data_IF_366328477023
#
_entry.id   IF_366328477023
#
_cell.length_a   1.000
_cell.length_b   1.000
_cell.length_c   1.000
_cell.angle_alpha   90.00
_cell.angle_beta   90.00
_cell.angle_gamma   90.00
#
_symmetry.space_group_name_H-M   'P 1'
#
loop_
_entity.id
_entity.type
_entity.pdbx_description
1 polymer ?
#
# COMPACT_ATOMS: atom_id res chain seq x y z
N UNK A 1 -4.69 0.07 -8.07
CA UNK A 1 -5.46 -0.24 -6.72
C UNK A 1 -5.64 0.32 -5.99
N UNK A 2 -5.05 1.82 -5.82
CA UNK A 2 -5.80 3.02 -5.29
C UNK A 2 -6.90 3.66 -5.66
N UNK A 3 -6.85 3.67 -6.68
CA UNK A 3 -7.77 4.17 -7.85
C UNK A 3 -8.98 3.52 -7.37
N UNK A 4 -9.46 2.26 -6.87
CA UNK A 4 -10.67 1.71 -6.46
C UNK A 4 -11.09 2.74 -5.88
N UNK A 5 -10.75 3.42 -4.67
CA UNK A 5 -11.37 4.40 -3.34
C UNK A 5 -11.74 5.72 -4.13
N UNK A 6 -11.38 5.78 -5.29
CA UNK A 6 -11.27 7.49 -5.85
C UNK A 6 -12.33 7.05 -7.31
N UNK A 7 -11.98 6.45 -7.62
CA UNK A 7 -12.60 6.21 -9.65
C UNK A 7 -13.71 6.49 -9.57
N UNK A 8 -14.77 6.56 -8.24
CA UNK A 8 -16.09 6.63 -8.39
C UNK A 8 -16.21 8.36 -8.48
N UNK A 9 -15.08 8.85 -7.61
CA UNK A 9 -15.20 10.62 -7.68
C UNK A 9 -14.97 10.86 -9.18
N UNK A 10 -13.68 10.33 -9.94
CA UNK A 10 -13.92 11.09 -11.38
C UNK A 10 -13.77 9.84 -12.67
N UNK A 11 -15.01 9.50 -12.66
CA UNK A 11 -15.45 8.53 -13.56
C UNK A 11 -14.90 7.53 -14.44
N UNK A 12 -13.76 6.74 -13.72
CA UNK A 12 -12.95 5.74 -14.13
C UNK A 12 -13.23 4.35 -13.68
N UNK A 13 -12.82 3.24 -14.66
CA UNK A 13 -13.08 2.27 -14.32
C UNK A 13 -12.66 1.36 -13.15
N UNK A 14 -13.28 1.38 -11.78
CA UNK A 14 -12.61 1.00 -10.56
C UNK A 14 -12.07 -0.20 -10.08
N UNK A 15 -12.30 -1.25 -11.74
CA UNK A 15 -12.11 -2.45 -12.14
C UNK A 15 -10.79 -2.69 -11.98
N UNK A 16 -10.17 -1.79 -12.74
CA UNK A 16 -9.03 -2.01 -13.82
C UNK A 16 -7.46 -3.14 -12.70
N UNK A 17 -7.89 -2.84 -11.52
CA UNK A 17 -7.35 -3.91 -10.73
C UNK A 17 -7.45 -5.31 -10.97
N UNK A 18 -8.52 -5.37 -11.77
CA UNK A 18 -8.88 -7.22 -11.90
C UNK A 18 -7.87 -7.58 -12.76
N UNK A 19 -7.15 -6.82 -13.67
CA UNK A 19 -6.60 -7.28 -14.38
C UNK A 19 -5.55 -7.70 -13.62
N UNK A 20 -5.09 -7.95 -12.88
CA UNK A 20 -3.66 -8.17 -12.03
C UNK A 20 -4.45 -9.36 -11.30
N UNK A 21 -5.53 -9.53 -10.96
CA UNK A 21 -6.21 -10.69 -10.81
C UNK A 21 -5.52 -11.92 -10.96
N UNK A 22 -4.56 -12.90 -10.07
CA UNK A 22 -3.78 -13.74 -10.47
C UNK A 22 -2.13 -13.66 -10.25
N UNK A 23 -1.62 -12.43 -10.23
CA UNK A 23 -0.06 -11.87 -9.70
C UNK A 23 -0.19 -12.38 -8.32
N UNK A 24 0.93 -12.45 -7.71
CA UNK A 24 1.22 -13.22 -6.46
C UNK A 24 0.99 -11.69 -5.14
N UNK A 25 1.34 -10.86 -5.38
CA UNK A 25 0.53 -9.96 -4.66
C UNK A 25 -0.40 -9.07 -4.49
N UNK A 26 -1.01 -9.36 -6.08
CA UNK A 26 -2.45 -8.68 -5.80
C UNK A 26 -3.29 -8.26 -5.11
N UNK A 27 -3.37 -9.74 -3.85
CA UNK A 27 -4.03 -9.27 -2.87
C UNK A 27 -3.15 -8.79 -1.72
N UNK A 28 -2.04 -8.53 -1.68
CA UNK A 28 -1.12 -7.68 -0.82
C UNK A 28 -1.15 -6.48 -1.11
N UNK A 29 -1.56 -5.66 -2.20
CA UNK A 29 -1.83 -4.43 -2.61
C UNK A 29 -3.09 -4.19 -2.55
N UNK A 30 -4.01 -5.01 -2.20
CA UNK A 30 -5.43 -5.01 -1.97
C UNK A 30 -5.66 -4.28 -0.73
N UNK A 31 -4.84 -4.69 0.43
CA UNK A 31 -4.64 -5.24 1.59
C UNK A 31 -4.06 -4.33 2.27
N UNK A 32 -3.18 -3.63 1.43
CA UNK A 32 -2.11 -2.08 2.02
C UNK A 32 -3.13 -0.90 1.52
N UNK A 33 -3.92 -0.63 0.40
CA UNK A 33 -4.94 -0.07 0.15
C UNK A 33 -6.43 0.35 0.85
N UNK A 34 -6.61 -1.15 1.12
CA UNK A 34 -7.67 -0.84 2.43
C UNK A 34 -7.13 -0.72 3.80
N UNK A 35 -5.93 -1.02 4.29
CA UNK A 35 -5.89 -0.94 5.65
C UNK A 35 -4.85 0.13 5.91
N UNK A 36 -4.20 0.88 5.13
CA UNK A 36 -3.12 1.80 5.33
C UNK A 36 -3.63 3.21 4.25
N UNK A 37 -3.80 2.72 3.20
CA UNK A 37 -3.35 4.20 1.66
C UNK A 37 -5.28 5.13 1.73
N UNK A 38 -6.42 4.67 2.11
CA UNK A 38 -7.72 4.69 2.38
C UNK A 38 -7.62 5.68 3.32
N UNK A 39 -7.30 4.76 4.39
CA UNK A 39 -7.83 5.12 5.60
C UNK A 39 -6.41 6.96 6.71
N UNK A 40 -5.41 6.64 5.91
CA UNK A 40 -4.07 7.69 6.01
C UNK A 40 -4.61 9.01 5.74
N UNK A 41 -5.70 9.17 5.06
CA UNK A 41 -6.58 10.58 4.31
C UNK A 41 -7.24 10.97 5.63
N UNK A 42 -7.55 10.35 6.74
CA UNK A 42 -7.98 10.82 8.13
C UNK A 42 -7.48 11.61 8.93
N UNK A 43 -8.11 12.72 9.30
CA UNK A 43 -7.00 13.90 9.89
C UNK A 43 -6.92 12.94 11.57
N UNK A 44 -7.85 12.19 11.83
CA UNK A 44 -7.44 11.46 13.00
C UNK A 44 -6.64 9.85 13.10
N UNK A 45 -6.18 9.44 11.91
CA UNK A 45 -5.45 8.37 11.55
C UNK A 45 -4.26 8.14 12.35
N UNK A 46 -4.02 7.38 13.32
CA UNK A 46 -2.95 7.30 14.08
C UNK A 46 -1.74 6.42 13.62
N UNK A 47 -1.23 7.77 13.00
CA UNK A 47 0.19 7.09 12.74
C UNK A 47 1.50 7.01 13.80
N UNK A 48 1.97 6.02 13.07
CA UNK A 48 3.43 5.97 14.12
C UNK A 48 4.38 7.10 13.69
N UNK A 49 5.33 7.18 14.49
CA UNK A 49 6.75 8.53 14.55
C UNK A 49 7.85 7.61 13.22
N UNK A 50 8.35 8.19 12.92
CA UNK A 50 9.67 8.18 11.83
C UNK A 50 10.63 7.31 12.73
N UNK A 51 10.44 7.45 13.76
CA UNK A 51 11.48 7.06 14.57
C UNK A 51 11.24 5.44 15.16
N UNK A 52 9.88 4.97 15.25
CA UNK A 52 9.73 3.82 15.14
C UNK A 52 9.65 2.85 14.03
N UNK A 53 10.13 3.58 13.04
CA UNK A 53 10.32 2.64 11.58
C UNK A 53 11.97 2.19 11.37
N UNK A 54 12.56 3.50 12.59
CA UNK A 54 14.01 3.12 11.95
C UNK A 54 14.41 1.84 12.52
N UNK A 55 14.45 1.13 13.68
CA UNK A 55 14.35 -0.68 13.43
C UNK A 55 14.62 -1.29 12.40
N UNK A 56 13.60 -0.56 11.53
CA UNK A 56 13.00 -1.84 10.67
C UNK A 56 13.40 -1.41 9.63
N UNK A 57 13.60 -0.07 9.49
CA UNK A 57 14.72 0.42 8.33
C UNK A 57 16.02 -0.27 8.44
N UNK A 58 16.69 -0.02 8.95
CA UNK A 58 18.04 -0.22 9.81
C UNK A 58 18.12 -2.16 9.29
N UNK A 59 17.10 -2.73 9.91
CA UNK A 59 17.00 -4.13 9.41
C UNK A 59 17.10 -4.17 8.10
N UNK A 60 16.37 -3.39 7.17
CA UNK A 60 16.13 -3.71 5.29
C UNK A 60 17.51 -3.26 4.79
N UNK A 61 18.32 -2.79 5.32
CA UNK A 61 19.66 -1.86 4.93
C UNK A 61 20.66 -2.93 5.27
N UNK A 62 20.65 -3.93 6.54
CA UNK A 62 21.45 -4.31 7.17
C UNK A 62 21.24 -5.62 6.74
N UNK A 63 20.29 -6.29 5.55
CA UNK A 63 20.18 -7.68 4.58
C UNK A 63 21.16 -7.82 3.55
N UNK A 64 21.77 -8.89 2.85
CA UNK A 64 22.17 -8.68 2.01
C UNK A 64 21.10 -8.41 0.55
N UNK A 65 21.78 -7.17 -0.03
CA UNK A 65 20.88 -7.07 -1.00
C UNK A 65 19.95 -7.54 -1.96
N UNK A 66 19.57 -7.90 -2.60
CA UNK A 66 18.94 -8.67 -3.32
C UNK A 66 19.77 -9.06 -4.78
N UNK A 67 20.23 -10.09 -5.29
CA UNK A 67 21.22 -9.91 -6.15
C UNK A 67 20.24 -9.99 -7.69
N UNK A 68 20.00 -9.17 -8.30
CA UNK A 68 19.00 -9.05 -9.12
C UNK A 68 18.87 -10.64 -10.32
#
# INVERSE_FOLDING_TARGET
>A
FQLYYYAHHLGYNKNERENYRGHKYYKDTIDFCENWDQKSFDPNFKSLTLKDFEPYVMKIFSREPYTQ
#
